data_IF_712180411457
#
_entry.id   IF_712180411457
#
_cell.length_a   1.000
_cell.length_b   1.000
_cell.length_c   1.000
_cell.angle_alpha   90.00
_cell.angle_beta   90.00
_cell.angle_gamma   90.00
#
_symmetry.space_group_name_H-M   'P 1'
#
loop_
_entity.id
_entity.type
_entity.pdbx_description
1 polymer ?
#
# COMPACT_ATOMS: atom_id res chain seq x y z
N UNK A 1 -34.81 33.41 -32.94
CA UNK A 1 -35.09 32.27 -31.87
C UNK A 1 -35.00 33.30 -31.19
N UNK A 2 -36.39 33.88 -30.23
CA UNK A 2 -36.09 35.09 -28.90
C UNK A 2 -35.70 34.02 -27.63
N UNK A 3 -34.58 34.06 -26.99
CA UNK A 3 -34.95 33.60 -25.90
C UNK A 3 -35.95 33.57 -24.81
N UNK A 4 -36.78 32.85 -24.68
CA UNK A 4 -37.82 33.14 -23.68
C UNK A 4 -37.07 33.33 -21.84
N UNK A 5 -37.86 34.56 -21.16
CA UNK A 5 -37.73 34.90 -19.98
C UNK A 5 -37.13 33.71 -19.08
N UNK A 6 -37.70 32.31 -19.28
CA UNK A 6 -36.95 31.17 -18.32
C UNK A 6 -35.79 30.67 -18.66
N UNK A 7 -35.32 30.96 -20.26
CA UNK A 7 -34.11 30.71 -20.41
C UNK A 7 -32.88 31.18 -20.04
N UNK A 8 -33.36 32.74 -19.46
CA UNK A 8 -32.49 33.37 -18.71
C UNK A 8 -32.14 33.34 -17.35
N UNK A 9 -33.56 32.54 -16.44
CA UNK A 9 -33.32 32.20 -15.30
C UNK A 9 -32.40 31.19 -14.72
N UNK A 10 -32.61 30.19 -16.08
CA UNK A 10 -31.63 28.74 -16.09
C UNK A 10 -30.59 29.21 -16.23
N UNK A 11 -29.84 29.90 -17.18
CA UNK A 11 -28.80 30.40 -17.41
C UNK A 11 -27.69 31.09 -16.12
N UNK A 12 -28.72 32.25 -15.69
CA UNK A 12 -28.08 32.77 -14.78
C UNK A 12 -27.91 31.86 -13.40
N UNK A 13 -29.30 31.14 -13.01
CA UNK A 13 -28.88 29.75 -12.10
C UNK A 13 -27.87 29.09 -12.06
N UNK A 14 -27.36 28.61 -13.68
CA UNK A 14 -26.17 27.86 -13.71
C UNK A 14 -24.98 28.70 -13.66
N UNK A 15 -24.74 29.87 -13.97
CA UNK A 15 -23.52 30.85 -13.82
C UNK A 15 -23.30 30.96 -12.46
N UNK A 16 -24.47 31.30 -11.47
CA UNK A 16 -24.29 31.51 -10.06
C UNK A 16 -24.04 30.25 -9.47
N UNK A 17 -24.45 29.12 -9.46
CA UNK A 17 -24.14 28.04 -8.72
C UNK A 17 -22.83 27.28 -9.34
N UNK A 18 -22.03 27.54 -10.24
CA UNK A 18 -20.90 27.13 -10.75
C UNK A 18 -19.89 28.02 -10.15
N UNK A 19 -19.74 28.93 -9.44
CA UNK A 19 -18.65 29.73 -8.74
C UNK A 19 -18.63 28.51 -7.01
N UNK A 20 -19.82 28.61 -6.34
CA UNK A 20 -19.55 28.00 -4.84
C UNK A 20 -19.48 26.51 -5.52
N UNK A 21 -19.80 25.60 -6.26
CA UNK A 21 -19.68 24.53 -6.20
C UNK A 21 -18.28 24.38 -6.95
N UNK A 22 -17.43 25.25 -7.65
CA UNK A 22 -15.90 24.98 -8.26
C UNK A 22 -15.49 25.16 -6.93
N UNK A 23 -15.36 25.92 -5.82
CA UNK A 23 -14.78 26.45 -4.52
C UNK A 23 -14.92 25.43 -3.83
N UNK A 24 -15.85 24.28 -3.72
CA UNK A 24 -16.15 23.07 -2.90
C UNK A 24 -15.38 21.88 -3.13
N UNK A 25 -15.61 21.52 -4.02
CA UNK A 25 -14.75 20.75 -5.11
C UNK A 25 -13.30 21.13 -5.38
N UNK A 26 -12.62 22.25 -5.48
CA UNK A 26 -11.48 22.38 -5.83
C UNK A 26 -11.13 22.62 -3.65
N UNK A 27 -11.57 22.66 -3.10
CA UNK A 27 -11.26 22.31 -1.58
C UNK A 27 -10.99 21.09 -1.18
N UNK A 28 -12.04 20.47 -1.80
CA UNK A 28 -12.28 19.00 -1.27
C UNK A 28 -10.78 18.25 -2.09
N UNK A 29 -10.55 18.41 -3.49
CA UNK A 29 -9.51 18.05 -4.26
C UNK A 29 -8.41 18.42 -3.70
N UNK A 30 -8.59 19.61 -2.80
CA UNK A 30 -7.06 20.28 -2.40
C UNK A 30 -6.46 19.73 -1.12
N UNK A 31 -8.02 19.89 -0.17
CA UNK A 31 -8.07 18.37 0.87
C UNK A 31 -7.67 17.29 0.58
N UNK A 32 -8.05 16.19 -0.18
CA UNK A 32 -7.35 15.02 -0.42
C UNK A 32 -5.84 15.11 -1.14
N UNK A 33 -5.56 15.89 -2.19
CA UNK A 33 -4.76 16.15 -2.48
C UNK A 33 -3.52 16.65 -1.67
N UNK A 34 -3.83 17.55 -0.45
CA UNK A 34 -2.95 17.42 0.58
C UNK A 34 -2.33 16.84 1.45
N UNK A 35 -3.84 15.59 1.68
CA UNK A 35 -3.57 14.29 2.57
C UNK A 35 -2.76 13.47 1.79
N UNK A 36 -2.50 13.21 0.31
CA UNK A 36 -1.22 13.01 -0.53
C UNK A 36 -0.16 13.19 -0.16
N UNK A 37 0.15 14.57 -0.41
CA UNK A 37 1.07 15.30 -0.12
C UNK A 37 2.28 15.43 1.10
N UNK A 38 1.36 15.23 1.96
CA UNK A 38 2.14 14.86 3.76
C UNK A 38 2.60 13.91 3.51
N UNK A 39 1.98 12.52 2.67
CA UNK A 39 3.01 11.25 2.59
C UNK A 39 4.17 11.18 1.11
N UNK A 40 3.85 12.25 0.60
CA UNK A 40 5.06 12.41 -0.53
C UNK A 40 6.25 13.35 0.09
N UNK A 41 6.58 13.93 0.95
CA UNK A 41 7.77 14.57 1.50
C UNK A 41 8.94 13.62 1.28
N UNK A 42 10.05 14.13 0.84
CA UNK A 42 11.08 13.36 0.13
C UNK A 42 11.93 12.80 1.90
N UNK A 43 11.25 13.06 2.89
CA UNK A 43 11.62 12.27 4.00
C UNK A 43 11.10 11.12 4.32
N UNK A 44 9.80 11.44 3.88
CA UNK A 44 8.72 10.14 4.24
C UNK A 44 8.91 8.96 3.23
N UNK A 45 9.22 9.42 1.77
CA UNK A 45 9.97 8.58 0.69
C UNK A 45 10.98 7.93 1.14
N UNK A 46 11.91 8.37 1.60
CA UNK A 46 13.11 8.06 1.88
C UNK A 46 13.52 7.21 3.04
N UNK A 47 12.56 7.59 4.37
CA UNK A 47 12.23 6.94 5.39
C UNK A 47 11.27 5.23 5.02
N UNK A 48 10.46 5.18 3.97
CA UNK A 48 9.77 4.07 3.59
C UNK A 48 10.82 3.47 2.45
N UNK A 49 11.63 3.89 2.06
CA UNK A 49 12.24 3.27 1.28
C UNK A 49 13.42 2.12 1.77
N UNK A 50 13.78 2.79 3.24
CA UNK A 50 14.86 1.98 3.69
C UNK A 50 13.79 1.38 4.68
N UNK A 51 12.73 1.36 5.39
CA UNK A 51 11.44 0.51 6.00
C UNK A 51 11.56 -0.42 5.28
N UNK A 52 12.05 -0.69 3.76
CA UNK A 52 10.79 -1.64 2.70
C UNK A 52 12.11 -2.52 2.41
N UNK A 53 13.23 -1.79 2.36
CA UNK A 53 14.86 -2.54 2.03
C UNK A 53 14.95 -2.98 3.52
N UNK A 54 14.67 -3.04 4.74
CA UNK A 54 14.69 -3.50 5.89
C UNK A 54 14.13 -4.75 6.24
N UNK A 55 12.53 -4.32 5.72
CA UNK A 55 11.39 -5.38 6.10
C UNK A 55 12.21 -6.40 4.79
N UNK A 56 12.30 -6.33 3.90
CA UNK A 56 12.87 -7.62 2.25
C UNK A 56 13.95 -8.27 3.13
N UNK A 57 15.05 -7.25 3.30
CA UNK A 57 16.48 -8.08 4.05
C UNK A 57 16.06 -9.28 5.28
N UNK A 58 15.00 -8.57 5.83
CA UNK A 58 14.34 -9.38 7.26
C UNK A 58 13.62 -10.86 7.13
N UNK A 59 12.88 -10.90 5.99
CA UNK A 59 12.72 -11.75 5.22
C UNK A 59 13.45 -12.76 4.50
N UNK A 60 14.04 -12.15 4.02
CA UNK A 60 15.78 -13.30 3.52
C UNK A 60 16.33 -13.82 4.46
N UNK A 61 16.59 -13.30 5.51
CA UNK A 61 16.83 -14.16 6.98
C UNK A 61 16.52 -15.24 7.26
N UNK A 62 14.74 -14.89 7.27
CA UNK A 62 14.07 -16.06 8.15
C UNK A 62 13.72 -16.87 7.12
N UNK A 63 13.96 -16.85 5.53
CA UNK A 63 13.47 -17.68 4.82
C UNK A 63 14.88 -18.61 4.62
N UNK A 64 16.35 -17.92 4.48
CA UNK A 64 17.51 -18.67 4.28
C UNK A 64 18.07 -19.34 5.88
N UNK A 65 17.18 -18.83 6.92
CA UNK A 65 17.06 -20.04 8.20
C UNK A 65 16.52 -21.29 8.37
N UNK A 66 15.18 -20.98 7.30
CA UNK A 66 14.14 -22.43 7.46
C UNK A 66 14.41 -23.11 6.14
N UNK A 67 15.71 -22.76 5.22
CA UNK A 67 15.86 -23.21 4.05
C UNK A 67 17.38 -24.24 4.27
N UNK A 68 17.79 -23.54 5.47
CA UNK A 68 19.23 -24.40 6.05
C UNK A 68 18.60 -25.38 6.97
N UNK A 69 17.87 -25.36 7.39
CA UNK A 69 16.75 -26.31 8.91
C UNK A 69 16.06 -27.20 7.81
N UNK A 70 15.82 -26.99 6.51
CA UNK A 70 14.59 -28.00 5.80
C UNK A 70 13.40 -27.75 6.45
N UNK A 71 13.00 -26.93 7.40
CA UNK A 71 11.55 -26.95 7.97
C UNK A 71 11.45 -25.31 8.22
N UNK A 72 9.96 -24.59 8.33
CA UNK A 72 10.21 -23.45 9.15
C UNK A 72 8.62 -23.36 10.53
N UNK A 73 9.19 -23.17 11.47
CA UNK A 73 8.59 -23.05 12.64
C UNK A 73 7.04 -22.35 12.24
N UNK A 74 5.67 -22.80 12.94
CA UNK A 74 4.47 -21.70 12.75
C UNK A 74 4.86 -20.44 13.39
N UNK A 75 5.54 -20.01 13.99
CA UNK A 75 5.94 -18.93 14.86
C UNK A 75 6.67 -18.22 13.87
N UNK A 76 7.98 -18.53 13.28
CA UNK A 76 8.63 -17.95 12.24
C UNK A 76 7.86 -17.72 10.36
N UNK A 77 6.76 -18.39 10.23
CA UNK A 77 5.99 -18.38 9.49
C UNK A 77 4.83 -17.24 10.03
N UNK A 78 4.53 -17.25 10.93
CA UNK A 78 3.77 -15.66 11.45
C UNK A 78 4.50 -14.71 11.27
N UNK A 79 6.07 -14.94 11.63
CA UNK A 79 6.75 -13.49 11.58
C UNK A 79 7.15 -12.96 10.51
N UNK A 80 7.32 -14.36 9.59
CA UNK A 80 7.54 -13.96 7.64
C UNK A 80 6.03 -12.95 7.24
N UNK A 81 5.13 -13.62 7.28
CA UNK A 81 3.60 -12.65 7.69
C UNK A 81 3.31 -11.64 7.48
N UNK A 82 4.33 -11.00 8.86
CA UNK A 82 4.16 -9.63 9.14
C UNK A 82 5.01 -8.86 8.77
N UNK A 83 6.14 -9.17 8.74
CA UNK A 83 7.37 -8.88 7.94
C UNK A 83 6.90 -8.12 6.21
N UNK A 84 6.40 -9.25 5.68
CA UNK A 84 5.47 -9.51 4.42
C UNK A 84 4.71 -8.37 4.14
N UNK A 85 3.99 -8.20 4.99
CA UNK A 85 2.51 -7.64 5.15
C UNK A 85 3.21 -5.89 5.32
N UNK A 86 3.93 -5.67 6.21
CA UNK A 86 4.72 -4.72 6.37
C UNK A 86 5.54 -4.07 4.60
N UNK A 87 6.15 -4.84 4.58
CA UNK A 87 7.21 -4.39 3.21
C UNK A 87 5.82 -4.22 1.93
N UNK A 88 5.10 -5.04 1.51
CA UNK A 88 4.10 -5.19 0.86
C UNK A 88 3.58 -3.93 0.80
N UNK A 89 2.91 -3.29 2.35
CA UNK A 89 2.17 -1.74 2.08
C UNK A 89 2.96 -0.79 1.66
N UNK A 90 4.74 -1.45 2.10
CA UNK A 90 5.30 -0.03 1.68
C UNK A 90 5.83 0.16 -0.05
N UNK A 91 5.02 -0.67 -0.94
CA UNK A 91 5.01 -0.80 -2.38
C UNK A 91 6.45 -1.98 -2.80
N UNK A 92 5.80 -2.99 -2.38
CA UNK A 92 6.98 -3.85 -2.61
C UNK A 92 7.03 -4.30 -3.92
N UNK A 93 8.64 -5.00 -4.51
CA UNK A 93 8.75 -5.16 -5.91
C UNK A 93 8.58 -6.87 -6.20
N UNK A 94 7.48 -7.50 -5.37
CA UNK A 94 7.37 -8.70 -6.20
C UNK A 94 7.84 -9.95 -5.44
N UNK A 95 9.44 -9.43 -5.06
CA UNK A 95 10.85 -10.26 -4.69
C UNK A 95 10.33 -11.06 -3.07
N UNK A 96 9.42 -10.45 -2.39
CA UNK A 96 8.80 -10.59 -1.08
C UNK A 96 7.55 -11.65 -1.36
N UNK A 97 7.43 -11.34 -2.31
CA UNK A 97 6.03 -12.05 -2.61
C UNK A 97 6.19 -14.16 -3.13
N UNK A 98 7.69 -14.21 -3.81
CA UNK A 98 8.00 -15.60 -3.78
C UNK A 98 8.59 -15.61 -2.85
N UNK A 99 9.14 -15.41 -1.70
CA UNK A 99 9.74 -15.80 -0.86
C UNK A 99 8.45 -16.18 0.62
N UNK A 100 7.60 -15.59 0.88
CA UNK A 100 6.97 -15.59 1.82
C UNK A 100 5.59 -16.85 0.73
N UNK A 101 5.64 -17.31 -0.39
CA UNK A 101 4.86 -18.35 -1.25
C UNK A 101 5.93 -19.45 -0.74
N UNK A 102 7.55 -19.23 -0.74
CA UNK A 102 7.91 -20.42 -0.85
C UNK A 102 8.41 -20.64 0.80
N UNK A 103 7.93 -20.48 1.56
CA UNK A 103 7.68 -20.50 3.16
C UNK A 103 6.63 -20.74 3.53
N UNK A 104 5.53 -20.34 2.84
CA UNK A 104 4.36 -21.36 2.95
C UNK A 104 4.20 -22.58 2.68
N UNK A 105 4.95 -23.05 1.57
CA UNK A 105 4.88 -24.06 0.94
C UNK A 105 5.97 -25.05 2.00
N UNK A 106 7.09 -24.40 2.70
CA UNK A 106 7.88 -25.81 3.47
C UNK A 106 6.72 -26.57 4.88
N UNK A 107 7.65 -27.43 4.93
CA UNK A 107 7.08 -28.06 6.24
C UNK A 107 6.61 -27.12 7.91
N UNK A 108 6.12 -27.52 8.34
CA UNK A 108 5.95 -26.29 9.45
C UNK A 108 6.55 -27.42 10.77
N UNK A 109 6.69 -28.72 10.86
CA UNK A 109 7.50 -29.74 11.41
C UNK A 109 8.98 -30.24 11.48
N UNK A 110 10.02 -30.49 12.24
CA UNK A 110 11.13 -30.55 12.34
C UNK A 110 10.56 -32.49 11.39
N UNK A 111 11.75 -32.54 10.05
CA UNK A 111 12.01 -34.50 9.63
C UNK A 111 11.93 -35.12 11.00
N UNK A 112 10.81 -35.93 11.04
CA UNK A 112 10.85 -36.82 12.20
C UNK A 112 12.03 -37.71 11.70
N UNK A 113 13.08 -38.36 12.51
CA UNK A 113 14.25 -38.43 12.20
C UNK A 113 13.77 -40.63 12.17
N UNK A 114 13.62 -40.75 11.04
CA UNK A 114 13.57 -42.52 11.07
C UNK A 114 14.74 -42.88 10.91
N UNK A 115 14.74 -43.80 11.77
CA UNK A 115 15.70 -44.41 12.66
C UNK A 115 16.05 -45.97 11.72
#
# INVERSE_FOLDING_TARGET
MMLTPGDWTTIASCVLGSGTITVIVQHLLDWLKDSRRREETPEVKARNCISRHSALSLLKTVHRDAVARGFVPLDDLEEAQEIYNAYHTLGGNGAGSRIIHDLQSMNNYPPTQSE
#
